data_IF_169209122160
#
_entry.id   IF_169209122160
#
_cell.length_a   1.000
_cell.length_b   1.000
_cell.length_c   1.000
_cell.angle_alpha   90.00
_cell.angle_beta   90.00
_cell.angle_gamma   90.00
#
_symmetry.space_group_name_H-M   'P 1'
#
loop_
_entity.id
_entity.type
_entity.pdbx_description
1 polymer ?
#
# COMPACT_ATOMS: atom_id res chain seq x y z
N UNK A 1 10.29 6.11 -1.99
CA UNK A 1 9.85 7.45 -0.71
C UNK A 1 9.34 8.73 -1.58
N UNK A 2 8.59 8.49 -2.33
CA UNK A 2 7.65 10.07 -2.76
C UNK A 2 7.11 10.35 -1.40
N UNK A 3 7.57 11.25 -1.13
CA UNK A 3 6.96 12.60 -0.05
C UNK A 3 5.74 12.87 -1.07
N UNK A 4 4.28 12.11 -1.31
CA UNK A 4 3.53 12.60 -1.95
C UNK A 4 3.51 14.03 -0.65
N UNK A 5 3.76 14.86 -1.61
CA UNK A 5 3.16 16.61 -0.98
C UNK A 5 1.70 16.32 -0.83
N UNK A 6 1.29 15.80 0.22
CA UNK A 6 -0.16 16.31 0.46
C UNK A 6 -0.25 17.33 0.43
N UNK A 7 -1.40 17.71 -0.50
CA UNK A 7 -2.00 18.76 -0.32
C UNK A 7 -2.79 19.14 1.08
N UNK A 8 -1.80 19.64 1.82
CA UNK A 8 -2.37 19.51 3.40
C UNK A 8 -3.85 20.30 3.53
N UNK A 9 -4.36 21.46 2.41
CA UNK A 9 -5.60 21.89 2.38
C UNK A 9 -6.78 21.19 1.93
N UNK A 10 -6.75 20.18 0.92
CA UNK A 10 -7.97 19.20 0.90
C UNK A 10 -7.73 18.44 1.95
N UNK A 11 -6.56 17.75 2.33
CA UNK A 11 -6.75 16.80 3.37
C UNK A 11 -7.78 17.35 4.78
N UNK A 12 -7.21 18.50 5.09
CA UNK A 12 -8.12 19.56 6.18
C UNK A 12 -9.59 19.52 5.87
N UNK A 13 -9.68 20.44 4.36
CA UNK A 13 -11.42 20.33 4.34
C UNK A 13 -12.15 19.17 4.24
N UNK A 14 -11.38 17.79 3.55
CA UNK A 14 -11.70 16.69 3.88
C UNK A 14 -11.93 16.22 5.35
N UNK A 15 -11.42 16.56 5.98
CA UNK A 15 -11.19 16.37 7.71
C UNK A 15 -12.41 16.74 8.40
N UNK A 16 -12.61 18.17 7.88
CA UNK A 16 -13.92 19.18 8.27
C UNK A 16 -15.15 18.70 8.28
N UNK A 17 -14.86 18.43 6.62
CA UNK A 17 -16.68 17.48 6.28
C UNK A 17 -16.92 16.15 6.99
N UNK A 18 -15.96 15.60 7.34
CA UNK A 18 -15.99 14.31 8.33
C UNK A 18 -16.66 14.48 9.29
N UNK A 19 -15.71 15.14 9.86
CA UNK A 19 -16.21 15.90 11.94
C UNK A 19 -17.78 16.14 11.68
N UNK A 20 -18.22 16.97 10.21
CA UNK A 20 -19.70 17.12 10.08
C UNK A 20 -20.46 16.10 10.50
N UNK A 21 -20.04 15.64 9.32
CA UNK A 21 -20.87 14.06 9.18
C UNK A 21 -21.17 13.27 10.43
N UNK A 22 -19.78 12.96 10.85
CA UNK A 22 -19.84 11.74 12.43
C UNK A 22 -20.92 12.41 13.43
N UNK A 23 -21.04 14.22 13.53
CA UNK A 23 -21.95 14.50 14.27
C UNK A 23 -23.16 14.36 14.16
N UNK A 24 -23.79 14.27 13.08
CA UNK A 24 -25.09 13.93 12.42
C UNK A 24 -25.47 12.35 12.51
N UNK A 25 -24.27 11.23 12.49
CA UNK A 25 -24.55 10.47 12.27
C UNK A 25 -24.77 9.55 13.99
N UNK A 26 -26.05 8.89 14.76
CA UNK A 26 -26.81 8.80 15.51
C UNK A 26 -26.17 7.86 16.15
N UNK A 27 -25.32 6.53 15.54
CA UNK A 27 -24.71 5.72 15.81
C UNK A 27 -23.46 5.34 15.36
N UNK A 28 -22.93 6.34 15.27
CA UNK A 28 -21.65 6.31 15.05
C UNK A 28 -20.51 5.61 15.85
N UNK A 29 -20.06 4.11 15.27
CA UNK A 29 -19.34 2.95 15.75
C UNK A 29 -17.96 3.41 16.57
N UNK A 30 -17.44 3.33 17.28
CA UNK A 30 -15.97 3.10 17.93
C UNK A 30 -16.19 2.26 17.34
N UNK A 31 -14.47 1.88 16.88
CA UNK A 31 -13.82 0.93 16.34
C UNK A 31 -12.20 0.71 16.87
N UNK A 32 -12.10 -1.09 17.44
CA UNK A 32 -10.66 -1.55 17.56
C UNK A 32 -10.11 -1.82 16.88
N UNK A 33 -8.60 -2.33 17.15
CA UNK A 33 -8.13 -2.99 15.73
C UNK A 33 -8.26 -4.27 16.38
N UNK A 34 -8.76 -5.11 15.81
CA UNK A 34 -9.24 -6.71 15.54
C UNK A 34 -8.26 -7.78 15.73
N UNK A 35 -6.99 -7.02 15.83
CA UNK A 35 -5.89 -8.05 16.16
C UNK A 35 -5.68 -7.51 17.35
N UNK A 36 -5.71 -6.50 17.52
CA UNK A 36 -4.52 -5.83 19.20
C UNK A 36 -5.27 -5.03 20.22
N UNK A 37 -6.39 -5.09 19.78
CA UNK A 37 -8.20 -4.34 20.51
C UNK A 37 -7.40 -3.28 20.85
N UNK A 38 -6.03 -2.19 20.34
CA UNK A 38 -6.19 -0.33 20.24
C UNK A 38 -7.34 -0.35 19.63
N UNK A 39 -7.27 0.98 20.32
CA UNK A 39 -8.66 1.90 19.50
C UNK A 39 -8.32 2.28 18.24
N UNK A 40 -8.91 2.61 17.57
CA UNK A 40 -8.62 3.23 16.40
C UNK A 40 -9.46 4.81 15.91
N UNK A 41 -8.62 5.76 15.64
CA UNK A 41 -8.88 6.67 15.31
C UNK A 41 -9.61 6.88 13.61
N UNK A 42 -10.92 7.30 13.62
CA UNK A 42 -11.44 7.30 12.20
C UNK A 42 -10.42 8.38 10.94
N UNK A 43 -9.92 9.29 11.91
CA UNK A 43 -9.17 10.57 11.46
C UNK A 43 -7.59 9.91 10.99
N UNK A 44 -7.39 9.31 11.59
CA UNK A 44 -5.89 8.50 11.22
C UNK A 44 -6.11 7.55 10.19
N UNK A 45 -7.35 6.85 10.05
CA UNK A 45 -7.79 6.31 8.66
C UNK A 45 -8.00 7.25 7.66
N UNK A 46 -8.53 8.40 7.93
CA UNK A 46 -8.99 9.37 6.40
C UNK A 46 -7.44 9.46 6.16
N UNK A 47 -6.60 9.33 6.99
CA UNK A 47 -4.99 10.66 6.57
C UNK A 47 -4.09 9.36 5.66
N UNK A 48 -4.85 8.26 5.76
CA UNK A 48 -3.79 7.36 4.87
C UNK A 48 -4.22 6.77 3.69
N UNK A 49 -5.95 7.23 3.31
CA UNK A 49 -6.85 7.37 2.93
C UNK A 49 -7.03 8.02 1.88
N UNK A 50 -6.55 9.29 1.69
CA UNK A 50 -6.90 10.75 1.31
C UNK A 50 -7.69 10.77 -0.19
N UNK A 51 -7.34 9.53 -0.76
CA UNK A 51 -7.58 9.52 -2.69
C UNK A 51 -9.39 9.25 -2.25
N UNK A 52 -10.33 9.16 -1.11
CA UNK A 52 -11.11 8.54 -0.89
C UNK A 52 -12.21 9.94 -0.12
N UNK A 53 -13.67 9.89 -0.92
CA UNK A 53 -14.32 10.90 -0.05
C UNK A 53 -14.61 10.81 1.74
N UNK A 54 -14.87 12.32 1.93
CA UNK A 54 -15.15 11.69 3.44
C UNK A 54 -16.41 10.96 4.06
N UNK A 55 -17.63 10.90 2.63
CA UNK A 55 -18.58 9.67 3.08
C UNK A 55 -18.15 8.36 2.75
N UNK A 56 -17.48 8.46 1.48
CA UNK A 56 -16.97 6.89 1.51
C UNK A 56 -16.25 6.35 2.75
N UNK A 57 -15.80 6.82 3.36
CA UNK A 57 -14.38 6.66 4.14
C UNK A 57 -15.77 6.31 5.79
N UNK A 58 -16.28 7.61 6.10
CA UNK A 58 -17.30 6.83 7.36
C UNK A 58 -18.54 6.13 6.82
N UNK A 59 -18.70 5.64 5.22
CA UNK A 59 -19.50 4.49 4.67
C UNK A 59 -18.43 3.13 4.74
N UNK A 60 -17.12 3.13 4.96
CA UNK A 60 -16.68 2.10 5.32
C UNK A 60 -16.33 1.88 6.94
N UNK A 61 -16.32 2.66 7.76
CA UNK A 61 -16.14 2.59 9.05
C UNK A 61 -17.17 2.23 9.76
N UNK A 62 -18.71 2.16 9.28
CA UNK A 62 -19.76 2.10 9.95
C UNK A 62 -20.07 0.60 9.22
N UNK A 63 -19.21 -0.28 8.16
CA UNK A 63 -19.39 -1.70 7.88
C UNK A 63 -19.70 -2.60 8.33
N UNK A 64 -20.29 -3.27 8.84
CA UNK A 64 -20.36 -4.24 10.17
C UNK A 64 -19.21 -5.44 9.86
N UNK A 65 -18.95 -5.40 8.25
CA UNK A 65 -18.12 -6.97 7.81
C UNK A 65 -16.68 -6.50 7.58
N UNK A 66 -16.68 -5.47 8.16
CA UNK A 66 -14.98 -4.83 7.90
C UNK A 66 -14.41 -4.62 8.79
N UNK A 67 -13.09 -5.84 8.89
CA UNK A 67 -12.05 -5.39 10.12
C UNK A 67 -10.84 -4.62 9.88
N UNK A 68 -10.83 -3.66 10.80
CA UNK A 68 -9.89 -2.83 11.21
C UNK A 68 -8.35 -2.93 11.62
N UNK A 69 -7.03 -3.13 11.41
CA UNK A 69 -6.25 -3.34 12.14
C UNK A 69 -5.32 -1.77 12.09
N UNK A 70 -4.48 -1.92 13.43
CA UNK A 70 -4.05 -0.69 13.75
C UNK A 70 -2.14 -0.73 12.86
N UNK A 71 -1.92 0.85 12.61
CA UNK A 71 -0.65 0.44 11.64
C UNK A 71 0.24 -0.43 11.89
N UNK A 72 0.60 -0.65 13.01
CA UNK A 72 1.43 -1.67 13.56
C UNK A 72 1.01 -3.18 13.24
N UNK A 73 -0.25 -3.58 13.56
CA UNK A 73 -0.66 -4.83 13.18
C UNK A 73 -1.03 -5.13 11.82
N UNK A 74 -1.14 -4.00 10.74
CA UNK A 74 -1.26 -3.71 9.47
C UNK A 74 0.35 -4.11 8.67
N UNK A 75 1.11 -3.73 9.39
CA UNK A 75 2.33 -3.88 8.65
C UNK A 75 3.26 -4.92 8.82
N UNK A 76 2.71 -5.67 10.26
CA UNK A 76 2.89 -7.04 10.64
C UNK A 76 2.03 -7.84 9.44
N UNK A 77 0.98 -7.95 9.04
CA UNK A 77 0.13 -8.75 8.33
C UNK A 77 0.67 -8.89 6.72
N UNK A 78 0.94 -7.33 6.66
CA UNK A 78 1.97 -7.26 5.08
C UNK A 78 2.78 -8.13 5.13
N UNK A 79 3.95 -8.10 6.14
CA UNK A 79 5.09 -8.67 6.30
C UNK A 79 4.81 -9.90 6.12
N UNK A 80 3.98 -10.35 6.64
CA UNK A 80 3.74 -12.15 7.00
C UNK A 80 3.15 -12.59 5.20
N UNK A 81 2.28 -11.52 4.76
CA UNK A 81 2.23 -12.23 2.96
C UNK A 81 3.92 -12.15 2.15
N UNK A 82 4.34 -11.46 2.39
CA UNK A 82 5.14 -10.88 1.57
C UNK A 82 6.22 -11.78 2.08
N UNK A 83 6.74 -12.96 3.55
CA UNK A 83 7.05 -13.64 3.77
C UNK A 83 6.90 -15.12 3.04
N UNK A 84 5.39 -15.39 2.56
CA UNK A 84 4.85 -16.40 2.02
C UNK A 84 5.15 -16.35 0.54
N UNK A 85 5.27 -15.24 0.13
CA UNK A 85 6.40 -14.99 -1.65
C UNK A 85 7.36 -15.53 -1.28
N UNK A 86 8.47 -14.41 -0.31
CA UNK A 86 9.61 -15.15 -0.16
C UNK A 86 10.02 -16.52 -0.03
N UNK A 87 8.93 -17.18 0.38
CA UNK A 87 9.39 -18.76 0.82
C UNK A 87 9.10 -19.66 -0.95
N UNK A 88 8.32 -18.90 -1.39
CA UNK A 88 8.29 -19.44 -3.11
C UNK A 88 9.68 -19.12 -3.58
N UNK A 89 9.98 -18.09 -3.65
CA UNK A 89 11.10 -17.21 -4.30
C UNK A 89 11.84 -16.50 -3.56
N UNK A 90 12.89 -16.69 -3.01
CA UNK A 90 13.35 -15.65 -2.17
C UNK A 90 14.11 -14.29 -2.77
N UNK A 91 14.61 -14.63 -4.07
CA UNK A 91 15.53 -13.63 -4.85
C UNK A 91 15.14 -14.18 -6.24
N UNK A 92 15.60 -12.85 -6.89
CA UNK A 92 15.47 -13.03 -8.46
C UNK A 92 16.72 -11.87 -8.75
N UNK A 93 16.93 -11.88 -9.72
CA UNK A 93 17.84 -10.62 -10.79
C UNK A 93 17.71 -9.86 -11.46
N UNK A 94 18.20 -8.97 -11.33
CA UNK A 94 17.60 -7.21 -12.25
C UNK A 94 17.96 -7.66 -13.45
N UNK A 95 17.33 -7.79 -14.79
CA UNK A 95 17.14 -7.67 -16.07
C UNK A 95 18.40 -7.12 -16.79
N UNK A 96 19.17 -6.05 -15.83
CA UNK A 96 19.94 -5.17 -16.68
C UNK A 96 21.31 -5.39 -16.36
N UNK A 97 21.31 -4.96 -14.81
CA UNK A 97 22.78 -5.43 -13.83
C UNK A 97 23.06 -6.53 -13.73
N UNK A 98 22.24 -7.53 -13.61
CA UNK A 98 22.28 -8.51 -12.62
C UNK A 98 22.38 -8.67 -10.78
N UNK A 99 22.51 -7.51 -10.25
CA UNK A 99 22.44 -6.98 -9.03
C UNK A 99 20.52 -8.44 -8.17
N UNK A 100 20.85 -8.76 -7.24
CA UNK A 100 20.25 -10.38 -6.64
C UNK A 100 19.29 -8.50 -5.83
N UNK A 101 18.03 -9.01 -5.92
CA UNK A 101 16.85 -8.87 -5.35
C UNK A 101 16.04 -9.29 -4.54
N UNK A 102 15.86 -9.28 -3.52
CA UNK A 102 14.52 -9.58 -2.58
C UNK A 102 13.57 -9.28 -2.58
N UNK A 103 12.44 -9.76 -2.50
CA UNK A 103 11.09 -9.22 -2.66
C UNK A 103 10.64 -8.15 -1.71
N UNK A 104 11.66 -7.93 -0.50
CA UNK A 104 11.04 -6.33 0.61
C UNK A 104 11.75 -5.40 -0.30
N UNK A 105 12.89 -5.44 -1.15
CA UNK A 105 13.77 -4.19 -2.12
C UNK A 105 12.57 -4.00 -3.27
N UNK A 106 12.36 -4.92 -3.89
CA UNK A 106 11.30 -5.06 -4.73
C UNK A 106 9.73 -4.25 -4.76
N UNK A 107 9.29 -5.09 -3.47
CA UNK A 107 8.04 -4.43 -3.16
C UNK A 107 8.24 -3.28 -2.55
N UNK A 108 8.99 -2.56 -2.06
CA UNK A 108 9.62 -1.25 -1.61
C UNK A 108 9.26 -0.03 -2.92
N UNK A 109 9.98 -0.84 -4.12
CA UNK A 109 10.14 0.00 -5.08
C UNK A 109 9.09 -0.08 -6.36
N UNK A 110 7.89 -0.90 -5.69
CA UNK A 110 6.38 -1.44 -6.51
C UNK A 110 5.66 -1.13 -5.12
N UNK A 111 5.29 0.02 -4.39
CA UNK A 111 4.78 0.15 -3.49
C UNK A 111 2.78 0.20 -3.47
N UNK A 112 2.81 0.54 -5.22
CA UNK A 112 1.68 0.80 -5.51
C UNK A 112 1.25 -0.07 -5.77
N UNK A 113 1.23 -1.52 -6.01
CA UNK A 113 1.04 -2.64 -6.63
C UNK A 113 0.47 -3.51 -4.72
N UNK A 114 -0.96 -3.93 -5.01
CA UNK A 114 -1.15 -4.61 -4.06
C UNK A 114 -0.21 -6.24 -4.24
N UNK A 115 -0.71 -6.40 -2.81
CA UNK A 115 0.17 -8.01 -2.03
C UNK A 115 -0.29 -8.96 -3.21
N UNK A 116 -1.40 -9.43 -3.64
CA UNK A 116 -1.56 -10.30 -4.78
C UNK A 116 -1.20 -9.83 -6.33
N UNK A 117 -0.71 -8.96 -6.12
CA UNK A 117 -0.68 -7.94 -7.90
C UNK A 117 1.19 -8.14 -7.60
N UNK A 118 1.45 -7.72 -6.33
CA UNK A 118 3.48 -8.06 -6.20
C UNK A 118 3.10 -9.93 -6.08
N UNK A 119 2.58 -10.61 -5.59
CA UNK A 119 2.73 -12.02 -5.61
C UNK A 119 3.33 -12.33 -7.38
N UNK A 120 1.80 -11.92 -7.77
CA UNK A 120 1.73 -12.43 -9.66
C UNK A 120 3.03 -11.52 -10.20
N UNK A 121 3.28 -10.82 -10.15
CA UNK A 121 4.53 -10.04 -11.01
C UNK A 121 5.74 -10.98 -10.65
N UNK A 122 6.28 -10.77 -9.19
CA UNK A 122 7.17 -11.69 -8.15
C UNK A 122 7.76 -13.25 -8.78
N UNK A 123 6.34 -13.89 -8.93
CA UNK A 123 6.68 -15.44 -8.50
C UNK A 123 6.45 -15.74 -10.19
N UNK A 124 6.44 -14.93 -11.27
CA UNK A 124 6.36 -15.35 -12.63
C UNK A 124 8.06 -15.00 -13.28
N UNK A 125 8.75 -15.71 -13.77
CA UNK A 125 9.75 -15.92 -13.45
C UNK A 125 10.28 -15.08 -15.09
N UNK A 126 9.44 -14.97 -15.98
CA UNK A 126 9.08 -14.34 -17.20
C UNK A 126 8.84 -12.82 -17.47
N UNK A 127 7.94 -12.28 -15.93
CA UNK A 127 8.54 -11.22 -16.00
C UNK A 127 9.41 -10.42 -15.63
N UNK A 128 10.25 -9.43 -16.40
CA UNK A 128 11.16 -8.07 -16.12
C UNK A 128 11.01 -7.47 -15.15
N UNK A 129 11.84 -8.20 -14.06
CA UNK A 129 12.51 -6.94 -13.05
C UNK A 129 13.58 -6.25 -12.69
N UNK A 130 13.59 -5.38 -12.50
CA UNK A 130 14.50 -4.28 -12.62
C UNK A 130 14.70 -3.82 -10.92
N UNK A 131 15.96 -3.81 -10.40
CA UNK A 131 16.66 -2.93 -9.37
C UNK A 131 16.07 -1.46 -8.98
N UNK A 132 15.59 -0.72 -10.34
CA UNK A 132 15.36 0.80 -10.46
C UNK A 132 14.82 1.23 -11.64
N UNK A 133 14.43 2.41 -11.78
CA UNK A 133 13.75 2.89 -12.68
C UNK A 133 15.02 3.16 -13.67
N UNK A 134 16.05 3.78 -13.32
CA UNK A 134 17.50 3.52 -13.71
C UNK A 134 17.35 2.54 -14.93
N UNK A 135 17.93 1.04 -14.50
CA UNK A 135 17.76 -0.47 -15.20
C UNK A 135 17.42 -0.52 -16.11
N UNK A 136 15.64 -0.07 -15.97
CA UNK A 136 14.74 -0.22 -16.77
C UNK A 136 14.85 0.61 -17.66
N UNK A 137 14.79 1.44 -18.07
CA UNK A 137 15.27 2.42 -19.18
C UNK A 137 16.13 2.21 -19.57
N UNK A 138 17.35 2.22 -18.85
CA UNK A 138 18.88 1.36 -19.45
C UNK A 138 18.79 0.33 -19.84
N UNK A 139 17.95 -0.96 -19.65
CA UNK A 139 17.88 -1.75 -20.55
C UNK A 139 17.08 -1.56 -21.49
N UNK A 140 15.78 -1.12 -21.65
CA UNK A 140 15.33 -0.28 -22.90
C UNK A 140 15.91 -0.26 -23.84
N UNK A 141 16.68 1.00 -23.22
CA UNK A 141 17.65 1.65 -24.41
C UNK A 141 18.62 1.58 -24.95
N UNK A 142 19.22 0.14 -24.88
CA UNK A 142 19.68 -0.93 -25.09
C UNK A 142 19.66 -1.89 -25.79
N UNK A 143 18.32 -2.11 -26.02
CA UNK A 143 17.51 -2.93 -26.80
C UNK A 143 17.29 -2.48 -27.77
N UNK A 144 16.84 -0.75 -28.03
CA UNK A 144 16.25 -0.18 -29.26
C UNK A 144 17.26 0.26 -29.71
N UNK A 145 18.66 0.29 -29.21
CA UNK A 145 19.78 0.73 -30.59
C UNK A 145 20.41 -0.57 -30.89
N UNK A 146 20.17 -1.44 -31.02
CA UNK A 146 20.85 -2.84 -31.26
C UNK A 146 19.43 -3.04 -32.62
N UNK A 147 18.05 -2.93 -32.26
CA UNK A 147 17.60 -3.00 -33.42
C UNK A 147 17.43 -1.80 -34.27
#
# INVERSE_FOLDING_TARGET
>A
MILRKLNNADLWEKLQKLRVLIKIEKAFKQRTCWNCNKELNIYDFMSDNVNYSPEYILKLWQAPILEFHCCECFKYLKIHELKKIEKELSVRRCLNCDDTLDIYRFSNYHNYLKIDELGEVWLDKNYKIFCSNLCSRKYYKKKFERV
#
